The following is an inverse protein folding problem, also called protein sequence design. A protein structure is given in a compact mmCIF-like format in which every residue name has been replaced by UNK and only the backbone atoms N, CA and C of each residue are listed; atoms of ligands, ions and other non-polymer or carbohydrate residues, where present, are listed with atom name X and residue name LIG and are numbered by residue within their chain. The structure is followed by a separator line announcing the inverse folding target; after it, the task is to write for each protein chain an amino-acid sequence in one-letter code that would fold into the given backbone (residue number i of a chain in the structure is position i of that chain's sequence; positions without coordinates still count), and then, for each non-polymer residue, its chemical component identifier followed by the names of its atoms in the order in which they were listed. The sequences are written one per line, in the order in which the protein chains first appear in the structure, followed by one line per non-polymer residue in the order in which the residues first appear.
data_IF_961520757499
#
_entry.id   IF_961520757499
#
_cell.length_a   1.000
_cell.length_b   1.000
_cell.length_c   1.000
_cell.angle_alpha   90.00
_cell.angle_beta   90.00
_cell.angle_gamma   90.00
#
_symmetry.space_group_name_H-M   'P 1'
#
loop_
_entity.id
_entity.type
_entity.pdbx_description
1 polymer ?
#
# COMPACT_ATOMS: atom_id res chain seq x y z
N UNK A 1 -2.66 -3.80 3.64
CA UNK A 1 -3.59 -4.72 3.16
C UNK A 1 -2.27 -5.63 2.97
N UNK A 2 -3.17 -7.23 3.49
CA UNK A 2 -1.86 -8.60 3.05
C UNK A 2 -3.32 -9.28 2.61
N UNK A 3 -2.17 -9.96 1.39
CA UNK A 3 -2.98 -10.59 0.71
C UNK A 3 -1.80 -12.23 0.41
N UNK A 4 -2.28 -13.16 0.31
CA UNK A 4 -2.02 -14.51 0.45
C UNK A 4 -2.53 -14.97 -0.72
N UNK A 5 -1.48 -15.99 -1.33
CA UNK A 5 -1.77 -16.65 -2.74
C UNK A 5 -1.56 -18.17 -2.33
N UNK A 6 -2.84 -18.90 -2.23
CA UNK A 6 -2.91 -20.37 -2.03
C UNK A 6 -3.96 -21.02 -3.31
N UNK A 7 -3.63 -22.55 -2.97
CA UNK A 7 -3.56 -23.78 -4.21
C UNK A 7 -4.61 -23.26 -4.95
N UNK A 8 -5.82 -22.42 -4.44
CA UNK A 8 -6.83 -22.67 -5.25
C UNK A 8 -7.91 -21.26 -4.81
N UNK A 9 -7.38 -20.56 -4.40
CA UNK A 9 -7.86 -18.79 -3.94
C UNK A 9 -6.50 -17.90 -3.34
N UNK A 10 -7.18 -16.79 -3.28
CA UNK A 10 -5.99 -15.84 -2.70
C UNK A 10 -7.10 -14.98 -1.67
N UNK A 11 -6.58 -14.95 -0.45
CA UNK A 11 -6.71 -14.72 0.70
C UNK A 11 -6.51 -13.22 0.80
N UNK A 12 -7.55 -12.45 1.54
CA UNK A 12 -7.23 -11.02 1.87
C UNK A 12 -7.51 -10.65 3.05
N UNK A 13 -6.96 -9.75 3.59
CA UNK A 13 -6.90 -9.43 4.92
C UNK A 13 -6.62 -8.03 5.18
N UNK A 14 -7.06 -7.33 6.49
CA UNK A 14 -6.19 -6.07 7.09
C UNK A 14 -5.46 -6.64 7.80
N UNK A 15 -4.51 -6.45 8.35
CA UNK A 15 -3.52 -6.42 9.70
C UNK A 15 -2.71 -5.49 10.01
N UNK A 16 -3.65 -5.52 11.40
CA UNK A 16 -2.61 -4.67 12.26
C UNK A 16 -1.81 -5.34 13.42
N UNK A 17 -0.45 -5.03 13.40
CA UNK A 17 0.82 -5.55 14.53
C UNK A 17 1.50 -4.52 15.02
N UNK A 18 1.37 -4.52 16.47
CA UNK A 18 2.19 -3.82 17.39
C UNK A 18 3.77 -5.02 17.06
N UNK A 19 4.97 -3.97 17.42
CA UNK A 19 6.00 -4.83 17.66
C UNK A 19 6.98 -4.33 18.59
N UNK A 20 7.93 -4.33 19.42
CA UNK A 20 9.01 -3.41 20.09
C UNK A 20 9.80 -2.86 19.47
N UNK A 21 9.93 -1.93 19.32
CA UNK A 21 11.34 -1.25 18.44
C UNK A 21 12.39 -1.42 19.28
N UNK A 22 12.44 -1.94 20.62
CA UNK A 22 13.38 -2.15 21.81
C UNK A 22 14.10 -3.85 21.27
N UNK A 23 15.64 -4.12 21.77
CA UNK A 23 16.21 -4.74 22.25
C UNK A 23 15.91 -5.13 23.49
N UNK A 24 14.82 -5.17 24.45
CA UNK A 24 14.74 -5.30 25.54
C UNK A 24 13.45 -5.98 25.84
N UNK A 25 13.51 -7.32 26.53
CA UNK A 25 11.93 -8.02 26.64
C UNK A 25 11.34 -8.14 27.74
N UNK A 26 11.71 -7.26 28.66
CA UNK A 26 10.90 -6.77 29.97
C UNK A 26 10.32 -5.83 29.49
N UNK A 27 10.09 -5.16 28.72
CA UNK A 27 8.99 -4.11 28.18
C UNK A 27 7.61 -4.24 28.14
N UNK A 28 6.66 -3.79 27.82
CA UNK A 28 5.24 -4.12 27.67
C UNK A 28 5.32 -4.22 26.02
N UNK A 29 4.44 -4.91 25.14
CA UNK A 29 4.49 -5.03 23.99
C UNK A 29 3.07 -4.47 23.31
N UNK A 30 2.90 -3.62 24.45
CA UNK A 30 1.35 -2.54 24.34
C UNK A 30 2.04 -1.20 25.14
N UNK A 31 1.11 0.17 24.89
CA UNK A 31 1.64 1.37 25.33
C UNK A 31 0.61 1.19 26.58
N UNK A 32 -0.68 0.23 26.62
CA UNK A 32 -1.27 -0.04 27.84
C UNK A 32 -2.91 1.02 27.70
N UNK A 33 -2.29 1.93 26.64
CA UNK A 33 -3.75 2.95 26.78
C UNK A 33 -4.62 3.35 25.64
N UNK A 34 -5.86 3.82 25.65
CA UNK A 34 -6.15 3.69 24.69
C UNK A 34 -5.70 5.08 23.70
N UNK A 35 -6.05 5.09 22.61
CA UNK A 35 -5.38 6.11 21.30
C UNK A 35 -6.69 7.78 22.16
N UNK A 36 -7.63 7.13 22.32
CA UNK A 36 -8.93 8.15 22.61
C UNK A 36 -8.84 8.50 23.64
N UNK A 37 -7.80 8.10 25.11
CA UNK A 37 -7.22 8.32 26.23
C UNK A 37 -6.43 9.56 26.23
N UNK A 38 -5.41 9.04 25.26
CA UNK A 38 -4.25 9.71 25.26
C UNK A 38 -3.88 10.37 23.76
N UNK A 39 -4.08 11.58 23.68
CA UNK A 39 -3.62 12.17 22.01
C UNK A 39 -2.08 11.84 21.85
N UNK A 40 -1.72 11.32 21.20
CA UNK A 40 -0.11 11.14 20.30
C UNK A 40 0.22 12.46 20.17
N UNK A 41 1.40 12.94 20.01
CA UNK A 41 1.59 14.15 19.51
C UNK A 41 3.63 13.43 18.74
N UNK A 42 4.09 14.44 17.72
CA UNK A 42 5.21 14.23 16.92
C UNK A 42 5.78 14.42 17.88
N UNK A 43 7.14 13.85 17.86
CA UNK A 43 8.59 13.63 18.62
C UNK A 43 9.27 14.87 17.68
N UNK A 44 9.42 15.83 18.51
CA UNK A 44 10.10 17.08 18.16
C UNK A 44 11.25 17.59 18.89
N UNK A 45 12.31 18.29 18.63
CA UNK A 45 13.89 18.93 18.79
C UNK A 45 12.96 19.29 20.32
N UNK A 46 12.14 20.23 20.25
CA UNK A 46 11.88 20.81 21.77
C UNK A 46 11.42 20.07 22.85
N UNK A 47 10.95 18.88 22.97
CA UNK A 47 10.82 18.12 23.62
C UNK A 47 12.06 17.59 24.43
N UNK A 48 12.80 18.02 24.43
CA UNK A 48 14.47 17.99 25.18
C UNK A 48 14.44 16.69 26.68
N UNK A 49 13.79 15.61 25.75
CA UNK A 49 14.04 14.34 26.65
C UNK A 49 14.67 13.44 26.21
N UNK A 50 15.22 12.42 26.64
CA UNK A 50 16.02 11.15 26.55
C UNK A 50 15.23 10.37 25.46
N UNK A 51 15.74 9.66 24.19
CA UNK A 51 15.01 9.01 23.69
C UNK A 51 15.93 7.98 23.04
N UNK A 52 15.12 6.44 23.22
CA UNK A 52 15.40 5.41 22.99
C UNK A 52 15.26 5.03 21.27
N UNK A 53 16.71 5.54 20.84
CA UNK A 53 16.41 5.08 19.31
C UNK A 53 16.70 3.69 19.50
N UNK A 54 15.69 2.96 18.25
CA UNK A 54 15.62 1.99 17.90
C UNK A 54 16.95 1.46 17.15
N UNK A 55 17.76 0.11 17.67
CA UNK A 55 18.47 0.05 17.18
C UNK A 55 18.45 -1.34 15.40
N UNK A 56 17.09 -1.50 16.18
CA UNK A 56 16.50 -2.56 14.77
C UNK A 56 15.84 -1.80 13.42
N UNK A 57 16.50 -2.61 12.77
CA UNK A 57 15.76 -1.99 11.40
C UNK A 57 14.48 -2.19 11.31
N UNK A 58 13.71 -1.54 10.54
CA UNK A 58 11.79 -2.06 10.03
C UNK A 58 12.12 -3.19 9.66
N UNK A 59 13.17 -3.50 8.74
CA UNK A 59 12.96 -4.89 7.81
C UNK A 59 12.99 -6.26 8.84
N UNK A 60 13.93 -5.87 10.15
CA UNK A 60 14.37 -6.94 11.05
C UNK A 60 12.47 -7.44 12.19
N UNK A 61 12.17 -6.22 12.17
CA UNK A 61 10.70 -5.88 13.06
C UNK A 61 9.68 -6.30 11.83
N UNK A 62 9.85 -6.02 10.99
CA UNK A 62 8.57 -6.60 10.20
C UNK A 62 8.70 -8.00 9.41
N UNK A 63 9.87 -8.57 9.53
CA UNK A 63 10.01 -10.18 9.35
C UNK A 63 9.71 -11.10 10.44
N UNK A 64 9.97 -10.70 12.17
CA UNK A 64 9.03 -10.90 12.99
C UNK A 64 8.15 -10.87 13.15
N UNK A 65 7.25 -9.75 12.74
CA UNK A 65 5.55 -9.44 12.83
C UNK A 65 4.95 -10.81 12.30
N UNK A 66 5.82 -10.54 10.64
CA UNK A 66 5.42 -11.50 9.82
C UNK A 66 5.53 -13.02 10.05
N UNK A 67 6.94 -13.90 11.01
CA UNK A 67 6.86 -14.85 11.29
C UNK A 67 5.52 -15.41 12.47
N UNK A 68 5.36 -14.34 13.39
CA UNK A 68 4.13 -14.50 14.22
C UNK A 68 3.31 -14.48 13.82
N UNK A 69 2.39 -14.09 12.23
CA UNK A 69 1.51 -14.25 12.09
C UNK A 69 1.35 -15.30 11.04
N UNK A 70 2.40 -16.08 10.38
CA UNK A 70 2.82 -17.17 10.23
C UNK A 70 2.48 -18.45 11.49
N UNK A 71 3.08 -18.23 12.56
CA UNK A 71 3.15 -18.73 13.67
C UNK A 71 1.16 -19.05 14.44
N UNK A 72 0.02 -17.97 14.12
CA UNK A 72 -0.61 -17.71 14.35
C UNK A 72 -1.63 -18.50 13.29
N UNK A 73 -1.26 -18.67 11.81
CA UNK A 73 -1.85 -19.09 10.70
C UNK A 73 -1.94 -20.44 10.76
N UNK A 74 -1.15 -21.10 11.41
CA UNK A 74 -0.48 -22.71 11.89
C UNK A 74 -1.34 -22.60 13.48
N UNK A 75 -1.34 -22.20 14.15
CA UNK A 75 -1.83 -22.73 15.35
C UNK A 75 -4.02 -22.64 15.25
N UNK A 76 -4.30 -21.79 14.15
CA UNK A 76 -5.88 -21.58 14.36
C UNK A 76 -6.32 -22.78 13.47
N UNK A 77 -5.83 -23.08 12.61
CA UNK A 77 -6.06 -24.43 12.05
C UNK A 77 -5.75 -25.69 12.84
N UNK A 78 -5.07 -25.87 13.93
CA UNK A 78 -5.53 -27.16 15.22
C UNK A 78 -6.77 -26.74 16.01
N UNK A 79 -7.34 -26.54 15.57
CA UNK A 79 -8.71 -26.94 16.34
C UNK A 79 -9.19 -28.23 16.77
N UNK A 80 -8.84 -28.74 17.89
CA UNK A 80 -8.67 -30.32 18.42
C UNK A 80 -9.90 -31.34 17.91
N UNK A 81 -10.52 -30.97 17.15
CA UNK A 81 -11.96 -32.22 17.02
C UNK A 81 -11.77 -32.14 15.29
N UNK A 82 -11.24 -31.90 14.16
CA UNK A 82 -11.13 -32.02 12.79
C UNK A 82 -9.58 -32.24 12.26
N UNK A 83 -10.06 -33.84 12.38
CA UNK A 83 -8.85 -34.81 11.70
C UNK A 83 -8.92 -34.72 10.13
N UNK A 84 -7.76 -34.03 9.39
CA UNK A 84 -7.87 -34.10 7.98
C UNK A 84 -8.43 -32.72 7.24
N UNK A 85 -7.88 -31.24 8.03
CA UNK A 85 -7.58 -30.28 7.01
C UNK A 85 -6.09 -30.02 7.31
N UNK A 86 -5.66 -30.47 5.59
CA UNK A 86 -4.11 -30.41 5.44
C UNK A 86 -4.02 -28.81 5.83
N UNK A 87 -2.84 -28.49 5.41
CA UNK A 87 -1.88 -27.34 6.01
C UNK A 87 -1.91 -26.66 4.67
N UNK A 88 -2.97 -25.93 4.09
CA UNK A 88 -2.94 -25.43 2.90
C UNK A 88 -1.36 -24.52 2.53
N UNK A 89 -0.89 -25.05 2.00
CA UNK A 89 0.82 -24.31 1.02
C UNK A 89 0.38 -22.67 0.55
N UNK A 90 0.39 -21.64 1.53
CA UNK A 90 0.96 -20.78 1.29
C UNK A 90 1.95 -20.20 -0.47
N UNK A 91 1.89 -19.91 -1.50
CA UNK A 91 2.67 -19.65 -2.10
C UNK A 91 3.07 -18.22 -2.36
N UNK A 92 2.92 -17.46 -2.03
CA UNK A 92 2.90 -16.03 -2.26
C UNK A 92 2.26 -15.23 -1.03
N UNK A 93 2.67 -14.15 -0.58
CA UNK A 93 2.63 -13.01 0.50
C UNK A 93 2.77 -11.83 -0.48
N UNK A 94 2.07 -10.97 -0.01
CA UNK A 94 2.20 -9.55 -0.40
C UNK A 94 1.50 -8.55 0.30
N UNK A 95 2.13 -7.65 1.08
CA UNK A 95 1.83 -6.19 2.01
C UNK A 95 1.69 -4.99 0.89
N UNK A 96 0.59 -4.41 0.51
CA UNK A 96 0.31 -3.10 -0.12
C UNK A 96 -0.47 -2.07 0.98
N UNK A 97 -0.19 -0.76 1.02
CA UNK A 97 -0.38 -0.05 1.10
C UNK A 97 -0.19 0.24 2.63
N UNK A 98 0.87 -0.37 3.17
CA UNK A 98 1.19 -0.47 4.53
C UNK A 98 1.64 1.56 5.15
N UNK A 99 1.01 1.04 6.65
CA UNK A 99 1.58 2.38 7.18
C UNK A 99 2.52 2.11 8.24
N UNK A 100 3.87 1.92 8.33
CA UNK A 100 4.60 2.08 9.59
C UNK A 100 4.42 3.37 10.59
N UNK A 101 4.17 2.90 11.74
CA UNK A 101 4.57 4.04 12.89
C UNK A 101 5.87 3.90 13.92
N UNK A 102 6.45 4.81 14.75
CA UNK A 102 7.47 4.59 15.73
C UNK A 102 6.38 5.34 17.08
N UNK A 103 5.81 4.47 18.10
CA UNK A 103 5.67 4.93 18.77
C UNK A 103 6.03 5.02 20.37
N UNK A 104 6.41 6.06 20.79
CA UNK A 104 7.23 6.33 21.87
C UNK A 104 6.35 6.53 22.88
N UNK A 105 6.72 5.72 24.27
CA UNK A 105 5.96 5.30 25.22
C UNK A 105 6.91 6.33 26.55
N UNK A 106 6.54 7.11 27.22
CA UNK A 106 7.28 8.48 28.05
C UNK A 106 7.64 7.31 29.15
N UNK A 107 8.93 7.41 29.75
CA UNK A 107 8.81 6.78 30.59
C UNK A 107 9.92 7.66 31.94
N UNK A 108 9.41 7.38 33.29
CA UNK A 108 10.87 7.84 34.17
C UNK A 108 11.75 7.10 34.74
N UNK A 109 12.54 7.15 35.31
CA UNK A 109 13.42 6.32 35.87
C UNK A 109 13.46 6.46 37.21
N UNK A 110 12.81 5.54 37.91
CA UNK A 110 13.11 5.66 39.61
C UNK A 110 14.11 4.54 40.38
N UNK A 111 15.30 4.94 41.18
CA UNK A 111 16.24 3.70 41.33
C UNK A 111 16.57 2.57 40.24
N UNK A 112 16.45 1.27 40.67
CA UNK A 112 16.67 0.46 39.81
C UNK A 112 15.59 -0.12 39.05
N UNK A 113 14.33 0.83 38.44
CA UNK A 113 12.82 0.23 38.25
C UNK A 113 12.23 1.42 36.80
N UNK A 114 11.88 1.54 35.89
CA UNK A 114 11.52 2.01 34.65
C UNK A 114 9.77 2.58 34.96
N UNK A 115 9.39 3.06 35.08
CA UNK A 115 7.43 3.58 35.19
C UNK A 115 7.07 4.65 34.21
N UNK A 116 5.67 3.99 33.92
CA UNK A 116 5.13 4.78 32.87
C UNK A 116 4.54 6.26 33.34
N UNK A 117 4.77 7.03 32.56
CA UNK A 117 4.40 8.73 32.81
C UNK A 117 3.14 8.77 32.99
N UNK A 118 2.48 8.13 32.22
CA UNK A 118 0.93 8.48 32.08
C UNK A 118 0.31 7.33 33.18
N UNK A 119 0.81 6.19 33.19
CA UNK A 119 -0.32 5.90 33.94
C UNK A 119 0.77 5.45 35.47
N UNK A 120 1.77 6.05 35.70
CA UNK A 120 2.63 6.01 37.10
C UNK A 120 3.13 4.52 37.68
N UNK A 121 2.60 2.98 36.72
CA UNK A 121 2.94 2.33 36.77
C UNK A 121 4.07 1.51 36.57
N UNK A 122 4.85 0.75 37.70
CA UNK A 122 5.73 -0.16 37.19
C UNK A 122 5.86 -0.53 35.72
N UNK A 123 6.97 -0.46 34.94
CA UNK A 123 6.93 -0.84 33.55
C UNK A 123 7.87 -2.34 33.89
N UNK A 124 9.51 -1.90 34.36
CA UNK A 124 10.43 -2.80 34.13
C UNK A 124 11.57 -2.29 35.35
N UNK A 125 12.48 -3.46 35.54
CA UNK A 125 13.91 -2.89 35.63
C UNK A 125 14.29 -2.05 34.95
N UNK A 126 15.52 -0.68 35.49
CA UNK A 126 16.89 -0.57 34.09
C UNK A 126 17.81 -1.64 34.33
N UNK A 127 18.14 -1.81 32.56
CA UNK A 127 18.93 -3.04 32.25
C UNK A 127 20.17 -2.63 32.86
N UNK A 128 20.98 -3.81 32.73
CA UNK A 128 22.50 -3.25 33.17
C UNK A 128 23.01 -2.11 32.17
N UNK A 129 23.86 -1.22 32.77
CA UNK A 129 24.56 -0.29 31.91
C UNK A 129 25.58 -1.43 30.93
N UNK A 130 26.46 -2.19 31.10
CA UNK A 130 26.71 -3.30 29.95
C UNK A 130 26.40 -3.88 29.01
N UNK A 131 24.96 -3.96 29.59
CA UNK A 131 23.84 -4.39 28.54
C UNK A 131 23.79 -4.12 26.92
N UNK A 132 24.09 -2.75 26.89
CA UNK A 132 23.55 -1.52 25.70
C UNK A 132 22.08 -2.00 25.51
N UNK A 133 21.57 -2.01 26.85
CA UNK A 133 19.74 -2.25 25.86
C UNK A 133 19.10 -0.86 25.97
N UNK A 134 19.98 0.00 26.43
CA UNK A 134 18.98 1.32 26.77
C UNK A 134 20.17 2.39 26.91
N UNK A 135 20.49 2.55 25.28
CA UNK A 135 21.14 3.93 24.87
C UNK A 135 20.15 5.07 24.73
N UNK A 136 20.01 6.28 25.26
CA UNK A 136 19.30 6.93 24.75
C UNK A 136 20.11 8.13 24.20
N UNK A 137 19.58 8.98 23.64
CA UNK A 137 20.06 9.86 22.45
C UNK A 137 19.79 10.83 22.72
N UNK A 138 19.57 12.55 22.67
CA UNK A 138 19.25 13.35 22.17
C UNK A 138 19.14 13.30 20.49
N UNK A 139 18.21 13.69 20.65
CA UNK A 139 17.27 13.44 19.07
C UNK A 139 18.10 14.58 18.14
N UNK A 140 18.92 14.22 17.36
CA UNK A 140 19.94 15.28 16.39
C UNK A 140 18.98 15.34 15.50
N UNK A 141 17.77 16.39 15.25
CA UNK A 141 17.16 16.82 14.43
C UNK A 141 16.65 15.81 13.36
N UNK A 142 15.94 15.11 13.41
CA UNK A 142 15.12 14.73 12.22
C UNK A 142 13.90 16.04 12.09
N UNK A 143 14.62 17.51 11.67
CA UNK A 143 13.69 18.29 11.19
C UNK A 143 12.48 17.98 10.73
N UNK A 144 11.42 18.32 10.58
CA UNK A 144 10.29 18.42 9.64
C UNK A 144 10.58 18.89 8.87
N UNK A 145 10.05 18.54 7.82
CA UNK A 145 10.37 19.67 6.43
C UNK A 145 8.95 19.66 6.15
N UNK A 146 8.16 21.01 6.05
CA UNK A 146 7.56 21.28 5.67
C UNK A 146 7.63 21.84 3.84
N UNK A 147 7.28 20.92 3.00
CA UNK A 147 7.44 21.72 1.54
C UNK A 147 5.84 22.17 1.22
N UNK A 148 6.39 23.87 0.51
CA UNK A 148 5.00 24.71 0.14
C UNK A 148 4.19 23.92 -0.92
N UNK A 149 2.87 23.63 -0.64
CA UNK A 149 2.20 22.94 -1.66
C UNK A 149 2.20 24.19 -2.89
N UNK A 150 3.26 24.76 -3.58
CA UNK A 150 3.34 25.80 -4.58
C UNK A 150 4.15 24.99 -5.81
N UNK A 151 3.62 24.91 -7.10
CA UNK A 151 3.95 24.42 -8.01
C UNK A 151 5.18 25.21 -8.54
N UNK A 152 6.08 24.45 -8.60
CA UNK A 152 7.76 24.40 -9.10
C UNK A 152 7.77 25.40 -10.27
N UNK A 153 6.74 24.71 -11.03
CA UNK A 153 6.43 25.49 -12.67
C UNK A 153 6.51 26.74 -12.84
N UNK A 154 4.92 27.45 -12.02
CA UNK A 154 4.11 28.10 -12.28
C UNK A 154 3.96 29.09 -11.07
N UNK A 155 4.07 28.81 -10.02
CA UNK A 155 4.17 28.86 -8.72
C UNK A 155 2.60 29.32 -8.22
N UNK A 156 1.43 28.44 -8.78
CA UNK A 156 0.32 28.74 -8.96
C UNK A 156 0.47 27.49 -7.43
N UNK A 157 -0.73 27.53 -7.17
CA UNK A 157 -1.47 26.38 -5.67
C UNK A 157 -1.36 25.04 -5.80
N UNK A 158 -0.93 24.02 -5.33
CA UNK A 158 -0.99 22.69 -6.14
C UNK A 158 -2.64 21.80 -4.77
N UNK A 159 -3.13 21.41 -6.08
CA UNK A 159 -4.00 20.96 -5.23
C UNK A 159 -4.20 19.05 -4.97
N UNK A 160 -4.61 18.93 -3.46
CA UNK A 160 -4.77 17.59 -3.46
C UNK A 160 -5.55 17.45 -1.23
N UNK A 161 -5.77 16.14 -1.45
CA UNK A 161 -6.51 16.10 0.04
C UNK A 161 -5.66 15.62 0.98
N UNK A 162 -5.55 15.55 2.07
CA UNK A 162 -4.83 15.57 3.25
C UNK A 162 -3.78 14.54 2.83
N UNK A 163 -4.20 13.56 2.45
CA UNK A 163 -3.63 12.39 2.18
C UNK A 163 -2.61 11.21 0.96
N UNK A 164 -2.82 12.82 0.10
CA UNK A 164 -2.75 12.53 -1.39
C UNK A 164 -1.22 12.44 -1.40
N UNK A 165 -0.63 11.57 -1.55
CA UNK A 165 0.93 10.96 -2.54
C UNK A 165 1.54 12.13 -3.41
N UNK A 166 0.08 12.79 -4.27
CA UNK A 166 0.34 12.97 -5.58
C UNK A 166 -0.87 14.60 -5.48
N UNK A 167 -0.08 16.08 -5.78
CA UNK A 167 -0.59 16.99 -5.87
C UNK A 167 -0.63 17.43 -7.55
N UNK A 168 -1.73 18.39 -7.64
CA UNK A 168 -1.71 18.18 -8.85
C UNK A 168 -2.01 19.92 -9.00
N UNK A 169 -1.03 21.13 -9.97
CA UNK A 169 -1.41 21.84 -10.51
C UNK A 169 -2.21 22.23 -11.64
N UNK A 170 -3.44 22.83 -11.61
CA UNK A 170 -4.56 23.09 -12.33
C UNK A 170 -4.62 24.59 -13.27
N UNK A 171 -3.15 25.13 -13.37
CA UNK A 171 -3.36 26.45 -13.63
C UNK A 171 -2.02 25.88 -15.49
N UNK A 172 -1.00 25.03 -14.78
CA UNK A 172 0.12 24.85 -15.70
C UNK A 172 -0.23 23.15 -16.31
N UNK A 173 -1.22 22.15 -15.97
CA UNK A 173 -1.47 20.69 -15.95
C UNK A 173 -0.25 20.21 -15.69
N UNK A 174 0.12 20.18 -14.61
CA UNK A 174 1.27 19.37 -13.92
C UNK A 174 1.04 18.54 -12.15
N UNK A 175 1.67 18.34 -12.62
CA UNK A 175 1.50 16.52 -11.14
C UNK A 175 2.68 16.28 -10.72
N UNK A 176 2.70 16.45 -8.96
CA UNK A 176 4.05 16.22 -8.26
C UNK A 176 4.08 15.50 -7.08
N UNK A 177 4.97 15.35 -6.71
CA UNK A 177 5.05 14.12 -5.61
C UNK A 177 6.24 14.58 -4.63
N UNK A 178 5.76 14.21 -3.39
CA UNK A 178 6.72 14.82 -2.46
C UNK A 178 8.00 13.94 -2.71
N UNK A 179 9.80 14.32 -1.99
CA UNK A 179 10.71 13.69 -2.59
C UNK A 179 11.58 14.02 -1.12
N UNK A 180 12.92 13.43 -1.27
CA UNK A 180 13.51 13.78 -0.04
C UNK A 180 13.98 15.11 -0.03
N UNK A 181 14.04 15.56 -1.63
CA UNK A 181 14.39 17.22 -1.99
C UNK A 181 13.23 17.79 -2.22
N UNK A 182 11.86 17.86 -1.85
CA UNK A 182 10.86 18.93 -1.40
C UNK A 182 10.15 18.16 -3.00
N UNK A 183 9.36 18.65 -3.80
CA UNK A 183 8.80 18.07 -5.05
C UNK A 183 9.11 17.58 -6.42
N UNK A 184 9.27 16.26 -6.58
CA UNK A 184 9.43 15.97 -8.09
C UNK A 184 8.03 15.82 -9.16
N UNK A 185 8.44 15.87 -10.25
CA UNK A 185 7.51 16.18 -11.08
C UNK A 185 6.80 15.00 -11.91
N UNK A 186 5.59 14.39 -11.95
CA UNK A 186 5.49 13.18 -12.20
C UNK A 186 4.91 13.13 -13.42
N UNK A 187 4.95 12.29 -14.26
CA UNK A 187 3.63 11.97 -15.65
C UNK A 187 2.40 11.50 -15.03
N UNK A 188 1.46 12.27 -16.26
CA UNK A 188 0.21 11.65 -16.10
C UNK A 188 -0.45 11.80 -16.60
N UNK A 189 -1.63 10.94 -17.44
CA UNK A 189 -2.34 11.10 -18.42
C UNK A 189 -3.67 10.89 -18.12
N UNK A 190 -4.83 11.41 -18.76
CA UNK A 190 -6.00 11.53 -18.90
C UNK A 190 -6.86 10.85 -19.70
N UNK A 191 -7.53 10.02 -19.03
CA UNK A 191 -9.20 9.98 -20.22
C UNK A 191 -9.62 10.67 -20.48
N UNK A 192 -10.07 11.22 -21.69
CA UNK A 192 -11.32 11.95 -21.64
C UNK A 192 -12.50 11.57 -21.20
N UNK A 193 -13.24 12.29 -20.36
CA UNK A 193 -14.65 11.74 -19.71
C UNK A 193 -15.67 12.29 -20.47
N UNK A 194 -16.84 12.21 -20.34
CA UNK A 194 -17.61 12.75 -20.89
C UNK A 194 -18.63 13.86 -20.34
N UNK A 195 -19.19 14.93 -20.48
CA UNK A 195 -19.26 16.43 -20.22
C UNK A 195 -19.29 16.33 -18.53
N UNK A 196 -20.10 15.27 -17.72
CA UNK A 196 -20.67 15.15 -17.43
C UNK A 196 -20.03 14.22 -16.01
N UNK A 197 -19.02 13.65 -16.13
CA UNK A 197 -17.81 13.01 -15.67
C UNK A 197 -17.72 13.67 -13.88
N UNK A 198 -18.38 13.13 -12.74
CA UNK A 198 -17.93 14.07 -11.48
C UNK A 198 -16.65 14.07 -10.97
N UNK A 199 -16.53 12.72 -11.24
CA UNK A 199 -15.22 12.01 -10.19
C UNK A 199 -14.01 11.68 -11.71
N UNK A 200 -12.59 11.69 -11.12
CA UNK A 200 -11.83 11.08 -11.82
C UNK A 200 -10.74 10.40 -11.00
N UNK A 201 -11.33 8.38 -11.03
CA UNK A 201 -9.80 7.66 -10.27
C UNK A 201 -8.65 7.44 -10.92
N UNK A 202 -7.85 7.52 -10.07
CA UNK A 202 -6.09 7.66 -10.38
C UNK A 202 -5.89 6.01 -9.92
N UNK A 203 -5.52 5.84 -11.76
CA UNK A 203 -4.91 4.31 -11.28
C UNK A 203 -2.96 4.79 -12.14
N UNK A 204 -2.20 3.72 -11.86
CA UNK A 204 -0.96 3.72 -11.85
C UNK A 204 -1.31 2.30 -13.04
N UNK A 205 -0.62 3.13 -14.62
CA UNK A 205 -0.37 1.47 -15.54
C UNK A 205 0.74 1.68 -15.45
N UNK A 206 1.17 0.57 -15.84
CA UNK A 206 2.72 0.23 -15.48
C UNK A 206 3.11 -1.11 -16.54
N UNK A 207 4.25 -0.39 -17.62
CA UNK A 207 4.83 -1.64 -18.54
C UNK A 207 6.02 -2.03 -17.91
N UNK A 208 5.80 -3.57 -17.55
CA UNK A 208 6.38 -4.23 -16.96
C UNK A 208 7.51 -5.87 -17.83
N UNK A 209 8.85 -6.06 -17.58
CA UNK A 209 8.79 -7.14 -17.59
C UNK A 209 8.68 -7.82 -16.74
N UNK A 210 8.30 -9.13 -16.66
CA UNK A 210 7.87 -10.87 -16.16
C UNK A 210 9.25 -11.56 -17.16
N UNK A 211 9.97 -12.07 -16.44
CA UNK A 211 10.49 -13.68 -16.30
C UNK A 211 9.70 -14.47 -15.77
N UNK A 212 9.85 -15.99 -15.98
CA UNK A 212 9.41 -16.69 -15.35
C UNK A 212 7.91 -17.23 -16.03
N UNK A 213 7.26 -16.66 -16.90
CA UNK A 213 6.24 -16.78 -17.99
C UNK A 213 6.41 -15.99 -19.28
N UNK A 214 5.40 -16.59 -20.19
CA UNK A 214 5.23 -15.94 -21.81
C UNK A 214 4.14 -14.39 -21.83
N UNK A 215 4.39 -13.25 -21.31
CA UNK A 215 3.30 -12.84 -21.04
C UNK A 215 3.80 -11.29 -21.68
N UNK A 216 3.82 -11.39 -23.16
CA UNK A 216 4.40 -10.00 -24.23
C UNK A 216 3.29 -9.47 -24.71
N UNK A 217 2.06 -9.88 -25.54
CA UNK A 217 1.47 -9.35 -25.73
C UNK A 217 -0.04 -9.56 -25.32
N UNK A 218 -1.11 -8.85 -25.58
CA UNK A 218 -2.18 -8.91 -24.98
C UNK A 218 -2.84 -10.19 -25.37
N UNK A 219 -2.43 -10.58 -26.73
CA UNK A 219 -3.23 -12.11 -27.08
C UNK A 219 -2.75 -13.14 -25.63
N UNK A 220 -1.15 -12.84 -25.17
CA UNK A 220 -0.88 -13.79 -24.35
C UNK A 220 -1.73 -13.19 -23.27
N UNK A 221 -1.80 -12.22 -22.70
CA UNK A 221 -2.62 -12.29 -21.37
C UNK A 221 -4.31 -12.83 -21.82
N UNK A 222 -4.47 -12.66 -23.16
CA UNK A 222 -6.22 -13.23 -23.10
C UNK A 222 -6.43 -14.51 -22.77
N UNK A 223 -4.99 -15.52 -23.10
CA UNK A 223 -4.93 -16.82 -23.18
C UNK A 223 -4.53 -17.17 -21.85
N UNK A 224 -3.53 -16.36 -21.44
CA UNK A 224 -3.18 -16.68 -19.89
C UNK A 224 -4.37 -16.80 -18.89
N UNK A 225 -5.14 -15.83 -19.10
CA UNK A 225 -6.30 -15.10 -18.22
C UNK A 225 -7.95 -15.92 -18.34
N UNK A 226 -7.68 -16.71 -20.08
CA UNK A 226 -8.83 -17.74 -20.78
C UNK A 226 -10.15 -16.21 -20.74
N UNK A 227 -9.52 -15.65 -21.30
CA UNK A 227 -10.74 -13.89 -21.24
C UNK A 227 -11.77 -14.43 -22.61
N UNK A 228 -12.68 -14.67 -22.00
CA UNK A 228 -14.16 -14.50 -23.32
C UNK A 228 -13.98 -14.00 -24.85
N UNK A 229 -12.90 -13.92 -25.54
CA UNK A 229 -12.31 -12.95 -26.10
C UNK A 229 -11.71 -13.75 -27.28
N UNK A 230 -12.37 -13.74 -28.85
CA UNK A 230 -11.77 -14.32 -30.28
C UNK A 230 -9.97 -13.14 -30.43
N UNK A 231 -8.92 -13.95 -30.12
CA UNK A 231 -7.67 -13.42 -30.35
C UNK A 231 -7.61 -12.72 -32.09
N UNK A 232 -7.45 -11.80 -31.97
CA UNK A 232 -7.27 -11.16 -33.18
C UNK A 232 -5.44 -11.43 -33.62
N UNK A 233 -5.64 -11.30 -34.56
CA UNK A 233 -3.56 -10.86 -35.30
C UNK A 233 -3.21 -9.50 -34.71
N UNK A 234 -4.00 -8.79 -34.82
CA UNK A 234 -3.31 -7.42 -34.37
C UNK A 234 -2.96 -7.37 -32.65
N UNK A 235 -3.36 -8.31 -32.21
CA UNK A 235 -3.22 -8.59 -30.73
C UNK A 235 -2.17 -9.04 -30.04
N UNK A 236 -1.67 -9.72 -31.26
CA UNK A 236 0.06 -10.57 -30.60
C UNK A 236 0.90 -9.41 -30.38
N UNK A 237 0.85 -8.14 -31.13
CA UNK A 237 1.80 -7.12 -31.67
C UNK A 237 1.89 -5.81 -30.09
N UNK A 238 0.30 -6.02 -29.96
CA UNK A 238 -0.14 -5.21 -28.76
C UNK A 238 0.80 -4.99 -27.25
N UNK A 239 1.15 -4.34 -27.04
CA UNK A 239 1.83 -4.46 -25.30
C UNK A 239 0.95 -4.84 -24.47
N UNK A 240 1.15 -4.88 -23.72
CA UNK A 240 0.45 -5.05 -22.60
C UNK A 240 0.92 -3.91 -21.16
N UNK A 241 0.07 -3.73 -20.12
CA UNK A 241 0.01 -2.71 -19.59
C UNK A 241 -0.53 -3.38 -17.70
N UNK A 242 -0.12 -3.35 -16.99
CA UNK A 242 -0.70 -3.71 -15.78
C UNK A 242 -1.48 -2.48 -15.05
N UNK A 243 -3.03 -2.73 -14.73
CA UNK A 243 -3.31 -1.50 -13.76
C UNK A 243 -3.56 -1.85 -12.36
N UNK A 244 -3.30 -0.61 -11.75
CA UNK A 244 -3.63 -1.06 -10.56
C UNK A 244 -4.00 0.51 -9.70
N UNK A 245 -5.23 0.35 -8.72
CA UNK A 245 -5.56 1.48 -8.20
C UNK A 245 -4.87 2.42 -7.73
N UNK A 246 -4.41 3.84 -7.83
CA UNK A 246 -3.38 4.70 -7.03
C UNK A 246 -3.99 4.98 -5.95
N UNK A 247 -4.83 4.55 -5.20
CA UNK A 247 -5.60 4.88 -3.70
C UNK A 247 -6.17 3.41 -3.05
N UNK A 248 -5.98 3.62 -1.73
CA UNK A 248 -6.28 2.59 -0.73
C UNK A 248 -8.00 2.04 -0.92
N UNK A 249 -8.15 0.76 -1.01
CA UNK A 249 -9.18 0.21 -0.96
C UNK A 249 -9.45 -0.52 -0.10
N UNK A 250 -10.72 -1.09 0.19
CA UNK A 250 -10.93 -2.64 0.34
C UNK A 250 -10.13 -4.19 0.02
N UNK A 251 -9.13 -4.65 0.50
CA UNK A 251 -8.36 -5.57 -0.30
C UNK A 251 -9.02 -6.49 -1.27
N UNK A 252 -10.47 -7.34 -0.61
CA UNK A 252 -11.04 -7.54 -2.40
C UNK A 252 -11.14 -6.75 -3.44
N UNK A 253 -11.69 -5.55 -3.06
CA UNK A 253 -11.92 -4.61 -4.25
C UNK A 253 -10.92 -4.08 -4.91
N UNK A 254 -9.82 -3.83 -4.17
CA UNK A 254 -8.38 -3.70 -4.83
C UNK A 254 -7.86 -4.41 -5.75
N UNK A 255 -8.33 -5.95 -5.66
CA UNK A 255 -7.85 -7.27 -6.41
C UNK A 255 -8.95 -7.09 -7.56
N UNK A 256 -10.15 -6.55 -7.43
CA UNK A 256 -11.13 -6.91 -8.50
C UNK A 256 -11.01 -5.64 -9.30
N UNK A 257 -10.19 -4.42 -8.87
CA UNK A 257 -10.25 -3.49 -9.54
C UNK A 257 -8.94 -3.21 -10.33
N UNK A 258 -7.93 -3.71 -9.85
CA UNK A 258 -6.43 -3.97 -10.61
C UNK A 258 -6.66 -5.27 -12.00
N UNK A 259 -7.36 -6.05 -11.34
CA UNK A 259 -7.96 -7.18 -12.60
C UNK A 259 -9.00 -6.58 -13.54
N UNK A 260 -9.72 -5.48 -13.35
CA UNK A 260 -10.86 -5.42 -14.57
C UNK A 260 -9.89 -4.30 -15.34
N UNK A 261 -9.14 -3.14 -14.81
CA UNK A 261 -8.62 -2.74 -14.77
C UNK A 261 -7.75 -3.20 -16.05
N UNK A 262 -6.76 -3.88 -15.87
CA UNK A 262 -5.44 -4.91 -16.45
C UNK A 262 -6.20 -5.55 -17.78
N UNK A 263 -7.66 -5.99 -17.55
CA UNK A 263 -8.11 -6.93 -18.57
C UNK A 263 -8.69 -5.68 -19.78
N UNK A 264 -9.27 -4.56 -19.13
CA UNK A 264 -9.45 -3.57 -20.18
C UNK A 264 -8.69 -2.74 -20.95
N UNK A 265 -7.59 -3.03 -20.71
CA UNK A 265 -6.29 -2.32 -21.65
C UNK A 265 -6.75 -0.71 -22.05
N UNK A 266 -7.79 0.04 -20.88
CA UNK A 266 -8.02 1.39 -21.48
C UNK A 266 -6.89 2.06 -22.52
N UNK A 267 -7.16 2.61 -23.46
CA UNK A 267 -6.35 3.55 -24.44
C UNK A 267 -6.53 4.45 -23.86
N UNK A 268 -4.98 5.16 -23.87
CA UNK A 268 -4.58 6.68 -22.93
C UNK A 268 -3.97 7.26 -24.17
N UNK A 269 -4.60 8.27 -24.67
CA UNK A 269 -4.93 9.37 -25.54
C UNK A 269 -3.90 10.13 -24.95
N UNK A 270 -2.96 11.06 -26.45
CA UNK A 270 -2.22 11.90 -25.82
C UNK A 270 -2.75 13.30 -24.83
N UNK A 271 -2.45 13.42 -24.00
CA UNK A 271 -2.93 13.81 -23.00
C UNK A 271 -3.77 15.24 -23.25
N UNK A 272 -4.83 14.85 -21.77
CA UNK A 272 -5.43 16.37 -21.29
C UNK A 272 -4.90 17.01 -20.50
N UNK A 273 -4.75 18.00 -19.85
CA UNK A 273 -4.38 18.55 -18.85
C UNK A 273 -5.37 17.99 -17.61
N UNK A 274 -4.71 18.87 -16.68
CA UNK A 274 -5.92 18.13 -15.14
C UNK A 274 -7.20 18.37 -15.43
N UNK A 275 -8.09 17.91 -15.15
CA UNK A 275 -9.39 17.37 -15.49
C UNK A 275 -10.21 18.80 -14.30
N UNK A 276 -11.38 19.74 -14.74
CA UNK A 276 -11.75 20.27 -13.78
C UNK A 276 -12.35 20.22 -13.05
N UNK A 277 -13.10 19.04 -13.08
CA UNK A 277 -13.75 18.02 -12.49
C UNK A 277 -12.68 17.45 -11.10
N UNK A 278 -13.50 16.91 -10.07
CA UNK A 278 -13.09 16.22 -9.03
C UNK A 278 -12.11 14.84 -9.45
N UNK A 279 -10.74 15.25 -8.91
CA UNK A 279 -9.91 13.91 -8.83
C UNK A 279 -9.73 13.16 -7.27
N UNK A 280 -10.10 11.99 -7.15
CA UNK A 280 -9.95 11.34 -5.77
C UNK A 280 -8.65 10.96 -5.51
N UNK A 281 -8.24 11.24 -4.46
CA UNK A 281 -7.09 11.24 -3.77
C UNK A 281 -5.80 10.08 -4.24
N UNK A 282 -4.76 10.59 -4.62
CA UNK A 282 -3.26 9.76 -5.08
C UNK A 282 -3.14 9.09 -3.39
N UNK A 283 -3.34 8.05 -2.77
CA UNK A 283 -3.18 7.28 -1.74
C UNK A 283 -2.23 6.45 -1.62
N UNK A 284 -1.94 5.81 -2.60
CA UNK A 284 -1.10 4.08 -2.85
C UNK A 284 -0.47 4.51 -4.05
N UNK A 285 1.41 4.70 -3.89
CA UNK A 285 2.43 4.65 -4.62
C UNK A 285 2.82 4.17 -5.52
N UNK A 286 3.34 4.45 -6.50
CA UNK A 286 3.64 2.94 -7.98
C UNK A 286 4.61 1.78 -7.11
N UNK A 287 5.24 2.05 -6.47
CA UNK A 287 6.02 0.80 -5.89
C UNK A 287 5.34 0.17 -4.86
N UNK A 288 4.55 0.35 -4.18
CA UNK A 288 3.49 -0.62 -3.77
C UNK A 288 2.67 -1.50 -4.43
N UNK A 289 1.92 -0.25 -5.61
CA UNK A 289 1.45 -0.87 -6.48
C UNK A 289 1.59 -2.13 -6.93
N UNK A 290 3.15 -1.65 -7.84
CA UNK A 290 4.02 -3.08 -8.00
C UNK A 290 3.74 -4.46 -7.54
N UNK A 291 3.67 -3.91 -6.36
CA UNK A 291 4.40 -5.51 -5.48
C UNK A 291 2.69 -6.24 -5.19
N UNK A 292 1.56 -5.45 -5.79
CA UNK A 292 0.35 -6.35 -6.22
C UNK A 292 -0.04 -6.59 -7.41
N UNK A 293 1.01 -6.65 -8.40
CA UNK A 293 1.39 -7.40 -9.36
C UNK A 293 1.49 -9.02 -9.78
N UNK A 294 2.27 -9.28 -8.95
CA UNK A 294 2.10 -10.93 -8.50
C UNK A 294 0.87 -11.50 -8.60
N UNK A 295 -0.20 -10.74 -7.35
CA UNK A 295 -1.21 -10.66 -6.69
C UNK A 295 -2.36 -11.36 -7.81
N UNK A 296 -1.86 -10.29 -8.72
CA UNK A 296 -2.69 -9.76 -10.12
C UNK A 296 -2.79 -10.55 -11.12
N UNK A 297 -1.64 -11.37 -11.25
CA UNK A 297 -1.33 -12.41 -12.22
C UNK A 297 -1.80 -13.67 -11.87
N UNK A 298 -1.79 -13.62 -10.48
CA UNK A 298 -2.51 -15.20 -9.86
C UNK A 298 -3.52 -15.31 -10.11
N UNK A 299 -4.07 -13.80 -9.86
CA UNK A 299 -6.28 -13.99 -10.00
C UNK A 299 -6.37 -14.02 -11.34
N UNK A 300 -5.86 -13.36 -12.23
CA UNK A 300 -5.89 -13.41 -13.74
C UNK A 300 -5.65 -15.12 -14.21
N UNK A 301 -4.73 -15.82 -13.87
CA UNK A 301 -4.31 -17.11 -14.25
C UNK A 301 -5.62 -17.71 -14.28
N UNK A 302 -5.95 -18.87 -15.19
CA UNK A 302 -7.11 -19.87 -14.89
C UNK A 302 -6.69 -21.10 -14.54
N UNK A 303 -5.15 -21.52 -14.55
CA UNK A 303 -4.80 -22.75 -14.09
C UNK A 303 -4.00 -22.08 -12.93
N UNK A 304 -4.77 -21.90 -11.69
CA UNK A 304 -3.87 -21.00 -10.83
C UNK A 304 -2.81 -22.59 -10.03
N UNK A 305 -3.38 -23.78 -10.13
CA UNK A 305 -2.14 -24.76 -9.90
C UNK A 305 -1.05 -25.11 -10.45
N UNK A 306 -1.15 -24.32 -12.33
CA UNK A 306 0.34 -24.70 -12.80
C UNK A 306 1.05 -23.00 -12.56
N UNK A 307 0.30 -22.10 -12.13
CA UNK A 307 1.16 -20.90 -11.83
C UNK A 307 1.87 -20.89 -10.55
N UNK A 308 0.99 -21.36 -9.31
CA UNK A 308 1.41 -21.12 -7.89
C UNK A 308 2.70 -21.72 -7.84
N UNK A 309 3.22 -22.93 -8.27
CA UNK A 309 4.57 -23.87 -7.82
C UNK A 309 5.63 -22.50 -8.61
N UNK A 310 5.59 -21.73 -9.63
CA UNK A 310 6.25 -21.15 -9.81
C UNK A 310 6.34 -19.34 -9.46
N UNK A 311 5.64 -19.13 -9.07
CA UNK A 311 5.17 -17.76 -8.66
C UNK A 311 6.43 -17.05 -8.11
N UNK A 312 7.32 -17.84 -7.07
CA UNK A 312 8.41 -17.58 -6.39
C UNK A 312 9.79 -17.39 -8.15
N UNK A 313 9.96 -18.13 -8.97
CA UNK A 313 10.90 -17.68 -10.05
C UNK A 313 9.91 -16.57 -11.04
N UNK A 314 8.59 -16.54 -11.01
CA UNK A 314 8.04 -14.93 -11.80
C UNK A 314 8.54 -13.69 -10.45
N UNK A 315 9.75 -13.48 -11.82
CA UNK A 315 10.51 -11.93 -11.26
C UNK A 315 9.83 -10.88 -12.43
N UNK A 316 9.52 -9.69 -11.61
CA UNK A 316 8.59 -8.73 -12.62
C UNK A 316 9.67 -7.77 -12.03
N UNK A 317 10.29 -6.98 -12.97
CA UNK A 317 11.30 -5.48 -13.26
C UNK A 317 10.19 -4.27 -13.94
N UNK A 318 9.96 -3.18 -12.85
CA UNK A 318 9.20 -2.16 -13.77
C UNK A 318 9.90 -1.56 -14.94
N UNK A 319 9.23 -1.16 -15.88
CA UNK A 319 10.00 -0.16 -16.73
C UNK A 319 9.91 1.25 -16.75
N UNK A 320 8.03 1.11 -16.74
CA UNK A 320 7.33 2.10 -16.97
C UNK A 320 6.13 2.55 -16.37
N UNK A 321 6.02 3.90 -15.14
CA UNK A 321 4.67 4.11 -14.45
C UNK A 321 4.03 5.15 -14.84
N UNK A 322 2.22 5.56 -15.20
CA UNK A 322 1.76 6.65 -15.73
C UNK A 322 1.00 6.58 -14.64
N UNK A 323 1.06 7.39 -13.85
CA UNK A 323 -0.26 7.98 -13.68
C UNK A 323 -1.64 8.53 -14.67
N UNK A 324 -2.54 7.77 -14.36
CA UNK A 324 -4.05 7.53 -15.31
C UNK A 324 -4.86 8.01 -14.67
N UNK A 325 -5.52 9.47 -14.72
CA UNK A 325 -7.14 9.65 -14.48
C UNK A 325 -7.78 9.17 -15.03
N UNK A 326 -8.98 8.05 -14.80
CA UNK A 326 -9.99 7.93 -15.35
C UNK A 326 -10.98 8.02 -14.97
N UNK A 327 -12.04 8.40 -16.04
CA UNK A 327 -13.21 9.29 -15.49
C UNK A 327 -14.61 8.40 -15.56
N UNK A 328 -15.17 8.25 -13.99
CA UNK A 328 -16.43 7.31 -13.67
C UNK A 328 -17.63 7.83 -14.02
N UNK A 329 -19.08 7.70 -14.23
CA UNK A 329 -19.81 7.71 -14.27
C UNK A 329 -20.81 7.60 -12.79
N UNK A 330 -20.74 8.90 -12.08
CA UNK A 330 -21.46 8.55 -10.79
C UNK A 330 -23.61 7.80 -11.06
N UNK A 331 -24.05 6.59 -10.14
CA UNK A 331 -24.99 6.58 -9.50
C UNK A 331 -25.31 6.81 -8.36
N UNK A 332 -26.52 7.21 -7.91
CA UNK A 332 -26.83 6.85 -6.03
C UNK A 332 -25.99 6.46 -5.06
N UNK A 333 -25.43 5.34 -5.07
CA UNK A 333 -24.76 4.60 -4.41
C UNK A 333 -23.19 4.38 -5.03
N UNK A 334 -22.84 4.25 -6.24
CA UNK A 334 -21.36 4.13 -6.85
C UNK A 334 -21.11 4.72 -8.19
N UNK A 335 -19.88 4.49 -8.38
CA UNK A 335 -19.00 5.18 -9.28
C UNK A 335 -18.88 3.66 -10.53
N UNK A 336 -19.43 4.07 -11.56
CA UNK A 336 -19.00 3.15 -12.51
C UNK A 336 -18.24 3.31 -13.75
N UNK A 337 -17.58 2.64 -14.24
CA UNK A 337 -16.56 2.37 -15.32
C UNK A 337 -17.30 1.23 -15.94
N UNK A 338 -17.60 1.43 -17.35
CA UNK A 338 -18.23 0.59 -18.17
C UNK A 338 -17.21 0.02 -19.22
N UNK A 339 -16.28 0.32 -19.80
CA UNK A 339 -15.67 -0.39 -20.10
C UNK A 339 -14.48 -0.98 -19.56
N UNK A 340 -14.16 -0.96 -18.37
CA UNK A 340 -13.61 -1.59 -17.49
C UNK A 340 -14.33 -2.35 -16.77
N UNK A 341 -15.75 -2.89 -16.70
CA UNK A 341 -17.16 -3.48 -15.86
C UNK A 341 -16.65 -3.17 -14.70
N UNK A 342 -16.30 -2.17 -14.43
CA UNK A 342 -15.75 -1.42 -12.83
C UNK A 342 -16.99 -0.86 -12.08
N UNK A 343 -17.30 -1.04 -10.83
CA UNK A 343 -18.34 -0.54 -9.67
C UNK A 343 -17.80 -0.48 -8.75
N UNK A 344 -17.61 0.93 -7.60
CA UNK A 344 -17.13 1.08 -6.95
C UNK A 344 -18.08 1.87 -5.91
N UNK A 345 -18.36 0.77 -4.98
CA UNK A 345 -18.90 1.50 -3.89
C UNK A 345 -18.30 3.21 -3.13
N UNK A 346 -19.30 3.83 -2.92
CA UNK A 346 -19.26 5.33 -2.56
C UNK A 346 -19.03 4.97 -0.95
N UNK A 347 -19.58 4.31 -0.20
CA UNK A 347 -19.28 4.24 1.32
C UNK A 347 -17.97 3.13 1.11
N UNK A 348 -17.57 2.25 0.39
CA UNK A 348 -16.82 1.20 0.40
C UNK A 348 -15.11 2.30 0.08
N UNK A 349 -15.07 3.60 -0.49
CA UNK A 349 -13.99 3.98 -0.93
C UNK A 349 -13.93 4.87 0.36
N UNK A 350 -14.98 5.33 1.10
CA UNK A 350 -15.25 6.17 2.07
C UNK A 350 -13.77 5.58 3.29
N UNK A 351 -14.73 4.02 3.61
CA UNK A 351 -13.86 3.23 4.58
C UNK A 351 -12.67 3.00 3.91
N UNK A 352 -12.63 2.53 2.97
CA UNK A 352 -11.59 2.32 2.21
C UNK A 352 -10.02 3.08 2.93
N UNK A 353 -10.02 4.49 3.10
CA UNK A 353 -9.06 5.22 2.85
C UNK A 353 -8.63 5.33 4.26
N UNK A 354 -9.23 5.17 5.17
CA UNK A 354 -8.50 4.81 7.12
C UNK A 354 -7.96 3.55 6.76
N UNK A 355 -7.42 3.16 5.59
CA UNK A 355 -7.18 1.39 5.74
C UNK A 355 -5.25 1.49 5.99
#
# INVERSE_FOLDING_TARGET
MSFLCKANRTEQRIIDATALAADYNKLPHSLGVRPQAVPLRFVTPELRPHFFLSHQPFKTVFSWIERKLLSVERMSIANPGTSHISREKVYHRAYIGETTSLIYLPVFIRGNALYDAVTKNRVASVPDKESGALSFQKLRAGQISFIPTLCPRCGWELQGEKDSLVLFCRNCDTAWKASGNGLENLDFAVIPGKKDSPLYFPFWRMKVRIAGVSLKSYADLVRFANLPKAIRKSWEEQEIHFWSPAFKIRPELFQRTAKSATNAQLPVGAGQGVPRARVFPVTLAAEEALQGLKITLVNMAVPKRKILPLIDEITITPQESLLVLVPFSKNTHEYLQKDMRLSLNINALKYGRNL
#
